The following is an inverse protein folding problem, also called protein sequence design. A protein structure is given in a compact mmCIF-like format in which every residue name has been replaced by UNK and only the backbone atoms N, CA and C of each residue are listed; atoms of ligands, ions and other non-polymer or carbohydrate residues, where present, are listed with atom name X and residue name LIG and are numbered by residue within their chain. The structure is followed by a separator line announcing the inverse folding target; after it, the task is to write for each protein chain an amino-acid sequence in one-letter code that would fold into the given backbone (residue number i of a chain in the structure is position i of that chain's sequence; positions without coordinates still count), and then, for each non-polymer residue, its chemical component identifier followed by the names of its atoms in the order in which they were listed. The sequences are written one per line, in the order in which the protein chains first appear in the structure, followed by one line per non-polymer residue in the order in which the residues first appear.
data_IF_036237438261
#
_entry.id   IF_036237438261
#
_cell.length_a   1.000
_cell.length_b   1.000
_cell.length_c   1.000
_cell.angle_alpha   90.00
_cell.angle_beta   90.00
_cell.angle_gamma   90.00
#
_symmetry.space_group_name_H-M   'P 1'
#
loop_
_entity.id
_entity.type
_entity.pdbx_description
1 polymer ?
#
# COMPACT_ATOMS: atom_id res chain seq x y z
N UNK A 1 22.19 -0.87 25.91
CA UNK A 1 21.58 -1.24 24.48
C UNK A 1 22.73 -0.84 23.87
N UNK A 2 23.19 -2.10 22.85
CA UNK A 2 24.42 -2.18 21.82
C UNK A 2 24.26 -1.88 20.47
N UNK A 3 24.57 -0.91 19.80
CA UNK A 3 24.65 -0.54 18.66
C UNK A 3 25.17 -1.64 17.64
N UNK A 4 24.24 -2.19 16.89
CA UNK A 4 24.75 -2.79 15.75
C UNK A 4 25.50 -2.75 14.16
N UNK A 5 25.43 -1.38 14.38
CA UNK A 5 26.65 -1.66 12.89
C UNK A 5 27.75 -1.10 13.02
N UNK A 6 28.61 -1.87 13.15
CA UNK A 6 29.93 -1.74 13.19
C UNK A 6 30.95 -2.60 12.39
N UNK A 7 31.24 -2.26 10.61
CA UNK A 7 32.09 -3.08 9.81
C UNK A 7 33.09 -3.11 10.12
N UNK A 8 33.63 -4.23 10.14
CA UNK A 8 34.93 -4.11 10.89
C UNK A 8 36.15 -4.17 9.43
N UNK A 9 36.88 -3.29 9.04
CA UNK A 9 37.85 -3.72 7.75
C UNK A 9 39.03 -3.97 8.62
N UNK A 10 39.32 -5.04 7.91
CA UNK A 10 40.57 -6.01 8.04
C UNK A 10 41.86 -5.76 7.39
N UNK A 11 42.65 -5.29 8.33
CA UNK A 11 44.37 -5.45 7.47
C UNK A 11 45.02 -6.24 6.88
N UNK A 12 45.52 -6.31 5.78
CA UNK A 12 46.59 -6.67 5.50
C UNK A 12 48.11 -5.86 4.79
N UNK A 13 48.99 -6.01 5.68
CA UNK A 13 50.37 -4.87 5.49
C UNK A 13 51.18 -5.59 4.31
N UNK A 14 52.09 -4.56 3.88
CA UNK A 14 53.02 -4.51 3.64
C UNK A 14 54.26 -5.57 2.75
N UNK A 15 55.53 -4.86 2.21
CA UNK A 15 55.89 -3.77 1.74
C UNK A 15 56.58 -3.46 0.72
N UNK A 16 57.36 -2.52 0.96
CA UNK A 16 58.94 -2.00 0.37
C UNK A 16 59.23 -2.46 -1.59
N UNK A 17 59.59 -0.93 -1.57
CA UNK A 17 60.57 -0.34 -2.03
C UNK A 17 61.18 1.02 -2.75
N UNK A 18 61.39 2.26 -2.31
CA UNK A 18 61.46 3.41 -2.81
C UNK A 18 62.79 3.22 -3.72
N UNK A 19 62.93 4.24 -5.00
CA UNK A 19 63.44 5.49 -4.51
C UNK A 19 63.19 6.73 -5.16
N UNK A 20 63.09 7.51 -4.46
CA UNK A 20 63.76 9.30 -4.92
C UNK A 20 63.36 10.01 -6.08
N UNK A 21 62.42 10.87 -5.80
CA UNK A 21 62.32 12.85 -6.19
C UNK A 21 62.94 13.10 -7.54
N UNK A 22 62.24 14.49 -8.17
CA UNK A 22 62.22 15.29 -7.37
C UNK A 22 60.89 16.21 -7.47
N UNK A 23 60.69 17.48 -6.76
CA UNK A 23 59.87 18.70 -6.74
C UNK A 23 59.73 18.98 -7.64
N UNK A 24 58.14 19.05 -7.36
CA UNK A 24 57.05 20.53 -8.05
C UNK A 24 56.25 21.00 -7.19
N UNK A 25 56.20 21.96 -6.95
CA UNK A 25 55.05 22.79 -5.90
C UNK A 25 53.46 22.44 -6.67
N UNK A 26 52.98 21.68 -5.78
CA UNK A 26 51.62 21.75 -5.90
C UNK A 26 50.82 22.08 -5.07
N UNK A 27 50.38 23.41 -4.92
CA UNK A 27 48.90 23.84 -3.88
C UNK A 27 48.04 23.77 -3.62
N UNK A 28 48.22 23.31 -2.07
CA UNK A 28 46.88 22.69 -1.48
C UNK A 28 45.37 22.94 -1.61
N UNK A 29 44.92 22.53 -2.86
CA UNK A 29 43.45 23.54 -2.78
C UNK A 29 42.80 22.42 -1.98
N UNK A 30 42.54 23.29 -0.81
CA UNK A 30 41.76 22.96 0.58
C UNK A 30 40.12 22.91 -0.59
N UNK A 31 39.77 22.14 -0.75
CA UNK A 31 38.04 21.70 -1.30
C UNK A 31 37.17 22.00 -0.11
N UNK A 32 37.09 23.58 0.28
CA UNK A 32 35.77 23.17 1.33
C UNK A 32 34.84 23.17 0.50
N UNK A 33 34.10 22.18 1.02
CA UNK A 33 33.06 21.06 1.37
C UNK A 33 31.71 22.42 1.09
N UNK A 34 31.25 22.01 0.55
CA UNK A 34 29.65 23.18 0.24
C UNK A 34 29.77 24.31 -1.23
N UNK A 35 31.24 24.38 -1.66
CA UNK A 35 30.88 25.29 -2.62
C UNK A 35 30.30 24.94 -3.91
N UNK A 36 29.17 25.32 -4.10
CA UNK A 36 27.97 25.52 -5.40
C UNK A 36 28.34 26.39 -5.72
N UNK A 37 28.71 26.53 -6.88
CA UNK A 37 29.95 27.79 -8.30
C UNK A 37 28.12 28.99 -8.20
N UNK A 38 28.19 30.14 -7.96
CA UNK A 38 27.26 30.87 -8.38
C UNK A 38 26.54 30.38 -9.56
N UNK A 39 25.39 30.77 -10.00
CA UNK A 39 24.35 30.86 -10.42
C UNK A 39 24.14 31.56 -11.26
N UNK A 40 25.38 31.76 -12.57
CA UNK A 40 25.32 33.04 -13.48
C UNK A 40 24.32 33.48 -14.00
N UNK A 41 22.82 33.24 -13.68
CA UNK A 41 22.27 33.84 -14.07
C UNK A 41 21.17 33.65 -12.61
N UNK A 42 20.88 35.15 -11.90
CA UNK A 42 19.26 35.59 -11.64
C UNK A 42 18.82 34.55 -11.57
N UNK A 43 17.91 34.18 -10.77
CA UNK A 43 16.85 33.39 -10.90
C UNK A 43 15.65 34.64 -10.89
N UNK A 44 14.97 34.55 -12.14
CA UNK A 44 13.81 35.54 -11.73
C UNK A 44 12.75 35.46 -10.99
N UNK A 45 12.61 36.71 -10.35
CA UNK A 45 12.11 36.18 -9.07
C UNK A 45 10.48 35.98 -9.49
N UNK A 46 9.86 35.06 -8.84
CA UNK A 46 8.33 34.59 -9.38
C UNK A 46 7.52 36.22 -9.14
N UNK A 47 7.10 36.54 -10.25
CA UNK A 47 6.19 37.37 -10.13
C UNK A 47 5.17 37.82 -8.41
N UNK A 48 5.02 38.44 -8.51
CA UNK A 48 4.33 39.40 -7.23
C UNK A 48 3.08 39.58 -7.62
N UNK A 49 2.63 39.17 -8.83
CA UNK A 49 1.07 39.23 -9.43
C UNK A 49 -0.05 37.68 -8.92
N UNK A 50 -0.09 37.33 -7.71
CA UNK A 50 -0.67 37.12 -6.99
C UNK A 50 -0.65 37.25 -5.80
N UNK A 51 -0.50 39.11 -5.87
CA UNK A 51 -1.65 39.30 -4.17
C UNK A 51 -3.17 39.10 -5.22
N UNK A 52 -3.62 37.59 -4.11
CA UNK A 52 -5.16 37.94 -4.46
C UNK A 52 -5.88 38.57 -4.57
N UNK A 53 -6.89 39.01 -5.14
CA UNK A 53 -7.65 40.07 -4.98
C UNK A 53 -8.58 40.20 -3.43
N UNK A 54 -7.69 41.31 -2.59
CA UNK A 54 -8.71 41.01 -0.99
C UNK A 54 -9.83 41.61 -1.38
N UNK A 55 -10.40 40.81 -2.10
CA UNK A 55 -11.83 40.78 -1.80
C UNK A 55 -12.21 39.83 -0.29
N UNK A 56 -12.79 40.64 0.80
CA UNK A 56 -12.75 40.25 1.96
C UNK A 56 -13.35 38.28 2.39
N UNK A 57 -12.53 38.08 2.28
CA UNK A 57 -13.23 36.81 3.18
C UNK A 57 -12.57 36.94 4.67
N UNK A 58 -13.90 37.02 5.00
CA UNK A 58 -13.83 37.33 7.08
C UNK A 58 -12.92 36.00 7.03
N UNK A 59 -11.66 36.96 7.83
CA UNK A 59 -11.22 35.64 8.65
C UNK A 59 -12.14 34.88 8.95
N UNK A 60 -11.78 33.30 8.72
CA UNK A 60 -13.21 32.45 9.87
C UNK A 60 -12.65 32.86 11.13
N UNK A 61 -13.63 32.79 12.33
CA UNK A 61 -12.91 32.33 13.47
C UNK A 61 -12.87 30.84 13.50
N UNK A 62 -11.41 30.52 14.61
CA UNK A 62 -10.93 29.36 15.17
C UNK A 62 -12.14 27.99 14.98
N UNK A 63 -13.58 28.71 15.52
CA UNK A 63 -14.06 27.60 15.76
C UNK A 63 -14.82 27.12 13.94
N UNK A 64 -15.41 28.11 13.16
CA UNK A 64 -15.64 28.31 11.68
C UNK A 64 -14.51 27.29 10.89
N UNK A 65 -13.09 27.32 10.87
CA UNK A 65 -12.32 26.65 10.87
C UNK A 65 -11.87 25.89 10.91
N UNK A 66 -12.09 24.80 12.56
CA UNK A 66 -12.28 23.67 12.93
C UNK A 66 -13.57 22.67 12.38
N UNK A 67 -14.56 23.78 12.49
CA UNK A 67 -16.01 23.05 12.06
C UNK A 67 -15.95 22.85 10.48
N UNK A 68 -15.32 23.36 9.72
CA UNK A 68 -15.20 23.44 8.10
C UNK A 68 -13.99 22.31 7.60
N UNK A 69 -13.22 22.30 8.56
CA UNK A 69 -11.44 20.68 8.85
C UNK A 69 -12.83 19.65 8.89
N UNK A 70 -13.84 19.44 9.62
CA UNK A 70 -14.00 18.62 10.21
C UNK A 70 -15.40 17.95 9.19
N UNK A 71 -16.21 18.52 8.47
CA UNK A 71 -16.79 19.02 7.51
C UNK A 71 -16.42 18.16 6.22
N UNK A 72 -15.04 18.48 6.09
CA UNK A 72 -14.55 18.75 4.92
C UNK A 72 -14.11 16.93 4.87
N UNK A 73 -13.24 16.66 6.23
CA UNK A 73 -12.82 15.27 6.29
C UNK A 73 -13.81 14.50 6.26
N UNK A 74 -15.17 14.21 6.98
CA UNK A 74 -16.38 13.49 7.05
C UNK A 74 -16.13 13.24 5.83
N UNK A 75 -16.57 14.59 4.78
CA UNK A 75 -16.94 14.47 2.83
C UNK A 75 -15.93 13.91 2.98
N UNK A 76 -14.77 13.82 2.79
CA UNK A 76 -14.05 12.84 1.92
C UNK A 76 -13.49 11.63 2.78
N UNK A 77 -13.51 11.54 3.57
CA UNK A 77 -14.07 10.09 4.20
C UNK A 77 -15.55 9.37 4.06
N UNK A 78 -16.37 10.04 3.38
CA UNK A 78 -17.69 9.62 3.26
C UNK A 78 -17.38 9.20 1.43
N UNK A 79 -16.75 9.85 0.59
CA UNK A 79 -16.06 10.08 -0.67
C UNK A 79 -14.93 8.57 -0.61
N UNK A 80 -14.33 8.98 -0.11
CA UNK A 80 -13.38 7.36 0.01
C UNK A 80 -14.19 6.06 0.45
N UNK A 81 -15.32 5.84 0.97
CA UNK A 81 -16.11 4.80 1.42
C UNK A 81 -17.00 4.43 0.00
N UNK A 82 -16.98 5.85 -0.49
CA UNK A 82 -18.02 5.03 -1.71
C UNK A 82 -17.40 4.77 -2.96
N UNK A 83 -16.00 5.65 -3.09
CA UNK A 83 -15.29 5.31 -4.56
C UNK A 83 -14.36 4.57 -4.53
N UNK A 84 -13.56 4.55 -3.02
CA UNK A 84 -12.21 4.15 -2.64
C UNK A 84 -11.04 5.31 -3.06
N UNK A 85 -10.08 4.70 -3.25
CA UNK A 85 -8.48 5.43 -3.25
C UNK A 85 -8.22 5.51 -4.62
N UNK A 86 -7.62 6.01 -5.21
CA UNK A 86 -6.91 6.32 -6.97
C UNK A 86 -6.86 4.93 -7.33
N UNK A 87 -6.05 3.93 -6.20
CA UNK A 87 -5.59 2.57 -7.18
C UNK A 87 -7.24 1.87 -7.34
N UNK A 88 -7.89 2.49 -6.83
CA UNK A 88 -9.28 1.62 -6.43
C UNK A 88 -10.59 2.03 -8.13
N UNK A 89 -9.97 2.89 -8.82
CA UNK A 89 -10.83 3.71 -9.75
C UNK A 89 -10.60 3.10 -10.89
N UNK A 90 -10.95 2.36 -11.77
CA UNK A 90 -11.19 1.73 -13.64
C UNK A 90 -11.91 1.03 -13.09
N UNK A 91 -12.98 0.68 -14.57
CA UNK A 91 -13.70 0.09 -14.85
C UNK A 91 -13.54 -1.50 -14.68
N UNK A 92 -12.33 -2.08 -14.82
CA UNK A 92 -11.70 -3.23 -14.41
C UNK A 92 -11.54 -3.55 -13.53
N UNK A 93 -10.72 -3.01 -12.25
CA UNK A 93 -11.09 -2.96 -10.86
C UNK A 93 -12.85 -3.04 -10.24
N UNK A 94 -13.40 -2.04 -10.84
CA UNK A 94 -14.80 -2.12 -10.40
C UNK A 94 -15.80 -3.53 -10.74
N UNK A 95 -15.01 -4.34 -12.38
CA UNK A 95 -15.68 -5.54 -12.74
C UNK A 95 -15.58 -6.62 -11.45
N UNK A 96 -14.03 -6.13 -11.37
CA UNK A 96 -13.23 -7.68 -10.11
C UNK A 96 -14.03 -7.47 -8.76
N UNK A 97 -14.27 -5.99 -8.26
CA UNK A 97 -15.01 -5.74 -6.89
C UNK A 97 -16.58 -6.48 -6.87
N UNK A 98 -17.35 -5.97 -8.66
CA UNK A 98 -18.58 -6.75 -7.84
C UNK A 98 -18.69 -8.53 -8.36
N UNK A 99 -17.48 -8.51 -8.75
CA UNK A 99 -17.40 -10.06 -8.67
C UNK A 99 -16.97 -10.95 -7.63
N UNK A 100 -16.40 -10.15 -6.76
CA UNK A 100 -16.30 -10.23 -5.04
C UNK A 100 -17.44 -10.16 -4.48
N UNK A 101 -17.83 -8.75 -4.53
CA UNK A 101 -19.30 -8.46 -3.63
C UNK A 101 -20.42 -9.31 -3.90
N UNK A 102 -20.69 -9.92 -5.00
CA UNK A 102 -21.69 -10.99 -5.54
C UNK A 102 -22.09 -11.73 -4.96
N UNK A 103 -20.66 -12.26 -4.53
CA UNK A 103 -20.76 -13.98 -3.85
C UNK A 103 -20.20 -13.82 -2.42
N UNK A 104 -20.89 -14.91 -1.51
CA UNK A 104 -20.45 -15.46 -0.51
C UNK A 104 -18.64 -16.44 -0.37
N UNK A 105 -17.72 -15.07 0.05
CA UNK A 105 -16.59 -15.80 -0.29
C UNK A 105 -15.71 -16.47 1.17
N UNK A 106 -15.55 -17.72 0.88
CA UNK A 106 -14.91 -18.70 2.00
C UNK A 106 -13.68 -17.72 2.84
N UNK A 107 -13.06 -17.19 2.37
CA UNK A 107 -12.79 -15.66 3.09
C UNK A 107 -13.22 -14.99 4.10
N UNK A 108 -14.73 -14.50 3.99
CA UNK A 108 -15.25 -13.80 4.83
C UNK A 108 -15.37 -14.78 6.03
N UNK A 109 -15.23 -16.34 6.23
CA UNK A 109 -15.11 -17.11 7.48
C UNK A 109 -13.88 -17.48 7.85
N UNK A 110 -13.10 -16.58 7.15
CA UNK A 110 -11.24 -16.92 7.40
C UNK A 110 -10.90 -16.32 9.02
N UNK A 111 -11.46 -15.13 9.07
CA UNK A 111 -11.67 -14.78 10.76
C UNK A 111 -11.40 -15.33 12.11
N UNK A 112 -13.20 -15.82 11.44
CA UNK A 112 -14.08 -16.20 12.47
C UNK A 112 -13.09 -17.96 12.78
N UNK A 113 -13.02 -18.74 11.62
CA UNK A 113 -12.69 -19.87 11.72
C UNK A 113 -10.58 -19.87 12.28
N UNK A 114 -10.07 -18.98 12.31
CA UNK A 114 -8.88 -18.57 12.77
C UNK A 114 -8.59 -18.20 14.59
N UNK A 115 -10.05 -17.68 14.38
CA UNK A 115 -10.20 -17.47 16.13
C UNK A 115 -10.38 -18.96 16.55
N UNK A 116 -11.07 -19.35 15.92
CA UNK A 116 -11.49 -21.12 16.42
C UNK A 116 -10.48 -22.24 16.94
N UNK A 117 -9.53 -21.52 15.80
CA UNK A 117 -8.38 -22.79 15.54
C UNK A 117 -7.60 -21.98 16.65
N UNK A 118 -7.25 -20.95 17.03
CA UNK A 118 -6.30 -20.11 18.14
C UNK A 118 -6.50 -20.34 19.38
N UNK A 119 -7.89 -20.61 19.67
CA UNK A 119 -8.63 -20.82 20.79
C UNK A 119 -8.36 -22.95 20.99
N UNK A 120 -8.73 -23.57 20.01
CA UNK A 120 -8.85 -24.77 20.01
C UNK A 120 -7.00 -25.38 20.13
N UNK A 121 -6.45 -24.98 19.08
CA UNK A 121 -4.99 -25.20 19.46
C UNK A 121 -3.88 -24.91 20.93
N UNK A 122 -4.47 -24.26 21.93
CA UNK A 122 -4.15 -23.82 22.76
C UNK A 122 -3.10 -25.69 23.41
N UNK A 123 -2.40 -25.49 24.49
CA UNK A 123 -1.43 -26.78 25.14
C UNK A 123 -2.65 -27.17 25.72
N UNK A 124 -3.61 -26.67 26.78
CA UNK A 124 -4.66 -26.77 27.65
C UNK A 124 -5.41 -27.43 27.38
N UNK A 125 -5.51 -27.55 25.92
CA UNK A 125 -6.60 -27.92 25.15
C UNK A 125 -6.13 -29.92 25.40
N UNK A 126 -7.56 -30.70 25.39
CA UNK A 126 -7.46 -31.56 24.93
C UNK A 126 -6.61 -32.34 23.35
N UNK A 127 -5.68 -33.23 23.49
CA UNK A 127 -5.13 -33.60 21.99
C UNK A 127 -6.24 -33.47 20.84
N UNK A 128 -7.58 -34.57 21.28
CA UNK A 128 -8.50 -34.65 19.98
C UNK A 128 -9.06 -32.67 19.69
N UNK A 129 -9.02 -32.38 20.72
CA UNK A 129 -9.11 -30.80 20.11
C UNK A 129 -8.33 -30.09 19.30
N UNK A 130 -7.07 -30.49 19.42
CA UNK A 130 -5.99 -29.92 19.33
C UNK A 130 -5.70 -30.33 17.68
N UNK A 131 -5.75 -31.64 17.48
CA UNK A 131 -6.16 -32.20 16.14
C UNK A 131 -7.01 -32.04 15.22
N UNK A 132 -8.31 -31.42 15.82
CA UNK A 132 -9.48 -30.93 15.12
C UNK A 132 -9.53 -29.49 14.49
N UNK A 133 -8.62 -28.91 15.31
CA UNK A 133 -8.34 -27.45 14.83
C UNK A 133 -6.90 -27.30 14.04
N UNK A 134 -6.14 -27.92 14.14
CA UNK A 134 -5.08 -28.01 13.40
C UNK A 134 -5.71 -28.92 11.35
N UNK A 135 -6.34 -29.49 11.59
CA UNK A 135 -7.10 -30.17 10.33
C UNK A 135 -8.43 -29.01 10.04
N UNK A 136 -9.15 -28.34 10.99
CA UNK A 136 -9.98 -27.40 10.59
C UNK A 136 -8.57 -25.89 9.58
N UNK A 137 -7.61 -25.45 10.49
CA UNK A 137 -6.75 -24.70 9.94
C UNK A 137 -6.82 -25.45 8.72
N UNK A 138 -6.10 -26.36 8.27
CA UNK A 138 -5.75 -27.21 6.64
C UNK A 138 -6.98 -26.92 5.78
N UNK A 139 -8.10 -27.10 6.10
CA UNK A 139 -9.37 -27.12 5.40
C UNK A 139 -9.91 -25.69 5.13
N UNK A 140 -9.76 -24.46 6.15
CA UNK A 140 -9.87 -23.32 6.19
C UNK A 140 -8.72 -22.39 4.61
N UNK A 141 -7.65 -22.65 4.99
CA UNK A 141 -6.63 -22.91 3.97
C UNK A 141 -6.64 -23.17 2.43
N UNK A 142 -7.19 -24.33 2.48
CA UNK A 142 -7.35 -24.77 1.32
C UNK A 142 -8.95 -24.47 0.67
N UNK A 143 -9.52 -24.11 1.33
CA UNK A 143 -10.91 -23.41 0.68
C UNK A 143 -10.53 -21.99 0.43
N UNK A 144 -9.45 -21.06 1.14
CA UNK A 144 -9.23 -20.21 0.57
C UNK A 144 -8.34 -19.83 -0.42
N UNK A 145 -7.40 -20.96 -0.73
CA UNK A 145 -6.67 -21.20 -2.01
C UNK A 145 -7.52 -21.20 -3.24
N UNK A 146 -8.65 -22.45 -3.24
CA UNK A 146 -9.72 -22.27 -4.27
C UNK A 146 -10.35 -21.40 -4.68
N UNK A 147 -11.13 -20.99 -3.37
CA UNK A 147 -12.24 -19.49 -3.88
C UNK A 147 -11.30 -18.66 -4.54
N UNK A 148 -9.59 -18.16 -4.47
CA UNK A 148 -9.09 -17.40 -4.81
C UNK A 148 -8.93 -17.81 -6.52
N UNK A 149 -8.49 -19.29 -6.29
CA UNK A 149 -8.55 -19.44 -8.19
C UNK A 149 -9.65 -19.28 -8.81
N UNK A 150 -10.61 -19.89 -8.28
CA UNK A 150 -12.46 -19.51 -8.89
C UNK A 150 -12.46 -18.21 -9.26
N UNK A 151 -12.10 -17.36 -8.22
CA UNK A 151 -12.46 -16.02 -8.17
C UNK A 151 -11.33 -15.22 -9.46
N UNK A 152 -10.07 -15.66 -9.70
CA UNK A 152 -9.59 -14.95 -10.49
C UNK A 152 -9.57 -15.88 -11.50
N UNK A 153 -10.13 -16.76 -12.15
CA UNK A 153 -10.67 -17.48 -13.09
C UNK A 153 -11.59 -16.86 -13.79
N UNK A 154 -12.94 -16.64 -13.08
CA UNK A 154 -14.13 -15.68 -13.53
C UNK A 154 -13.67 -14.38 -13.75
N UNK A 155 -12.72 -13.50 -12.90
CA UNK A 155 -11.97 -12.13 -13.00
C UNK A 155 -11.32 -11.91 -14.63
N UNK A 156 -10.76 -13.07 -14.80
CA UNK A 156 -9.85 -13.71 -16.25
C UNK A 156 -10.73 -13.33 -17.21
N UNK A 157 -12.02 -14.41 -17.33
CA UNK A 157 -13.04 -14.64 -18.08
C UNK A 157 -13.88 -13.51 -18.43
N UNK A 158 -14.16 -12.79 -17.49
CA UNK A 158 -15.35 -11.49 -17.72
C UNK A 158 -14.21 -10.36 -18.34
N UNK A 159 -12.71 -9.90 -17.68
CA UNK A 159 -11.96 -8.69 -18.45
C UNK A 159 -11.45 -9.40 -19.98
N UNK A 160 -11.88 -10.65 -20.47
CA UNK A 160 -11.17 -10.79 -21.69
C UNK A 160 -12.24 -10.32 -22.50
N UNK A 161 -13.67 -10.50 -22.07
CA UNK A 161 -14.83 -10.26 -23.06
C UNK A 161 -15.18 -9.24 -22.41
N UNK A 162 -15.44 -8.41 -21.56
CA UNK A 162 -15.47 -7.17 -21.66
C UNK A 162 -14.83 -6.33 -21.66
N UNK A 163 -12.81 -6.32 -21.68
CA UNK A 163 -12.22 -5.09 -21.76
C UNK A 163 -11.12 -5.77 -22.64
N UNK A 164 -11.09 -6.08 -23.64
CA UNK A 164 -9.88 -7.02 -24.84
C UNK A 164 -8.98 -6.07 -24.69
N UNK A 165 -8.69 -4.82 -24.75
CA UNK A 165 -7.82 -3.53 -24.70
C UNK A 165 -7.29 -3.39 -23.32
N UNK A 166 -7.41 -4.14 -22.57
CA UNK A 166 -6.88 -3.13 -21.27
C UNK A 166 -5.29 -3.10 -20.91
N UNK A 167 -5.02 -2.19 -20.54
CA UNK A 167 -3.26 -2.43 -19.95
C UNK A 167 -3.25 -2.66 -18.17
N UNK A 168 -4.56 -2.89 -17.72
CA UNK A 168 -3.75 -3.35 -16.47
C UNK A 168 -3.50 -4.85 -16.23
N UNK A 169 -2.49 -4.79 -15.61
CA UNK A 169 -1.81 -5.79 -15.18
C UNK A 169 -2.85 -6.88 -14.38
N UNK A 170 -3.33 -8.33 -15.74
CA UNK A 170 -4.09 -8.98 -14.62
C UNK A 170 -3.56 -9.81 -13.25
N UNK A 171 -2.36 -10.04 -12.86
CA UNK A 171 -1.86 -10.16 -11.58
C UNK A 171 -2.14 -9.03 -10.44
N UNK A 172 -2.21 -8.15 -10.52
CA UNK A 172 -2.73 -6.91 -10.09
C UNK A 172 -4.22 -6.71 -9.72
N UNK A 173 -5.22 -7.01 -10.62
CA UNK A 173 -6.76 -7.23 -10.26
C UNK A 173 -6.76 -8.03 -9.74
N UNK A 174 -6.10 -9.69 -9.86
CA UNK A 174 -6.61 -11.08 -9.28
C UNK A 174 -5.77 -10.80 -7.70
N UNK A 175 -4.88 -10.28 -7.39
CA UNK A 175 -4.22 -9.91 -6.06
C UNK A 175 -5.36 -8.70 -5.44
N UNK A 176 -5.86 -7.98 -5.84
CA UNK A 176 -6.68 -7.02 -5.18
C UNK A 176 -8.01 -7.66 -5.14
N UNK A 177 -8.72 -8.72 -6.17
CA UNK A 177 -9.72 -9.44 -5.81
C UNK A 177 -9.67 -10.28 -4.42
N UNK A 178 -8.97 -11.08 -4.36
CA UNK A 178 -8.06 -11.81 -3.29
C UNK A 178 -8.35 -11.28 -1.99
N UNK A 179 -7.25 -9.96 -1.91
CA UNK A 179 -7.21 -9.25 -0.90
C UNK A 179 -8.98 -9.02 -0.24
N UNK A 180 -9.65 -8.23 -1.19
CA UNK A 180 -10.84 -7.99 -0.82
C UNK A 180 -11.82 -9.08 -0.80
N UNK A 181 -11.69 -10.54 -1.22
CA UNK A 181 -12.18 -11.84 -1.04
C UNK A 181 -12.47 -11.97 0.47
N UNK A 182 -10.61 -12.00 1.31
CA UNK A 182 -10.65 -12.17 2.60
C UNK A 182 -11.16 -11.25 3.27
N UNK A 183 -11.13 -10.08 3.36
CA UNK A 183 -12.17 -8.70 4.05
C UNK A 183 -13.73 -9.20 4.07
N UNK A 184 -14.10 -8.89 5.77
CA UNK A 184 -15.76 -9.10 5.84
C UNK A 184 -16.03 -7.85 4.88
N UNK A 185 -17.19 -8.24 4.40
CA UNK A 185 -18.08 -7.80 3.27
C UNK A 185 -18.59 -6.15 4.56
N UNK A 186 -18.75 -6.29 5.44
CA UNK A 186 -18.96 -4.68 5.83
C UNK A 186 -17.60 -3.80 6.36
N UNK A 187 -17.11 -4.40 6.08
CA UNK A 187 -15.51 -3.70 6.18
C UNK A 187 -14.68 -3.35 5.19
N UNK A 188 -15.36 -4.09 3.58
CA UNK A 188 -14.28 -3.18 2.45
C UNK A 188 -14.63 -2.11 2.16
N UNK A 189 -13.55 -1.16 1.57
CA UNK A 189 -13.58 -0.37 1.64
C UNK A 189 -13.21 -0.19 0.12
N UNK A 190 -13.50 0.42 -1.30
CA UNK A 190 -14.98 0.74 -0.99
C UNK A 190 -16.09 -0.16 -0.67
N UNK A 191 -17.65 0.43 -0.48
CA UNK A 191 -18.15 -0.30 -0.14
C UNK A 191 -19.15 -1.11 -1.25
N UNK A 192 -19.54 -2.39 -1.16
CA UNK A 192 -20.33 -3.05 -2.16
C UNK A 192 -21.46 -2.20 -2.77
N UNK A 193 -21.42 -2.39 -3.81
CA UNK A 193 -22.68 -1.91 -4.59
C UNK A 193 -23.54 -3.17 -4.99
N UNK A 194 -23.35 -3.94 -5.27
CA UNK A 194 -23.78 -5.00 -5.63
C UNK A 194 -24.71 -5.76 -4.44
N UNK A 195 -25.46 -6.49 -5.05
CA UNK A 195 -25.93 -7.41 -3.57
C UNK A 195 -25.60 -8.85 -3.79
N UNK A 196 -25.46 -9.92 -2.96
CA UNK A 196 -25.24 -11.24 -2.88
C UNK A 196 -26.30 -12.16 -3.95
N UNK A 197 -25.97 -12.61 -4.88
CA UNK A 197 -26.61 -13.31 -5.86
C UNK A 197 -26.92 -12.70 -7.10
N UNK A 198 -26.13 -11.17 -7.21
CA UNK A 198 -26.50 -10.25 -8.46
C UNK A 198 -25.92 -10.73 -9.59
N UNK A 199 -26.64 -11.06 -10.66
CA UNK A 199 -25.76 -11.14 -12.35
C UNK A 199 -24.65 -10.24 -12.25
N UNK A 200 -23.23 -10.30 -12.58
CA UNK A 200 -22.01 -9.24 -12.51
C UNK A 200 -21.95 -9.84 -14.30
#
# INVERSE_FOLDING_TARGET
VPSLFRRKSADLADPVTEPETPAEEESESTRARGYTPSKGRETPKRPTTGRRPAGATKPLSKEEAKALRRQRRAEASAEFRREGGPRDRGPERLLARNVVDSRRTVGTWFFGGALVVLIGSNQAMPPEIRLASNLLWGALALGVVIDSVLISRKIKKLVRERFPRTDQRMGSLYFYAIMRSITFRKLRTPEPRVAIGDPV
#
